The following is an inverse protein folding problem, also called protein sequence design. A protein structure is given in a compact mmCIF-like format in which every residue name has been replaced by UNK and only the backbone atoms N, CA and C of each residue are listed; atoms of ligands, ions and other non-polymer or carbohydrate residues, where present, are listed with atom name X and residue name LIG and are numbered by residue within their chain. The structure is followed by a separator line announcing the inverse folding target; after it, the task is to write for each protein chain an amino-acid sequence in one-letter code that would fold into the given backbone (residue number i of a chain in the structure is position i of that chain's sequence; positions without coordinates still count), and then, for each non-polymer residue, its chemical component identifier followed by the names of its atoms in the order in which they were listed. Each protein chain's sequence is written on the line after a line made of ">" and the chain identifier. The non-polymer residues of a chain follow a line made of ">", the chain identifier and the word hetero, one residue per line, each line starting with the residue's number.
data_IF_614026196888
#
_entry.id   IF_614026196888
#
_cell.length_a   1.000
_cell.length_b   1.000
_cell.length_c   1.000
_cell.angle_alpha   90.00
_cell.angle_beta   90.00
_cell.angle_gamma   90.00
#
_symmetry.space_group_name_H-M   'P 1'
#
loop_
_entity.id
_entity.type
_entity.pdbx_description
1 polymer ?
#
# COMPACT_ATOMS: atom_id res chain seq x y z
N UNK A 1 7.54 -3.94 1.60
CA UNK A 1 6.21 -3.21 2.07
C UNK A 1 6.57 -2.04 2.02
N UNK A 2 6.70 -1.21 3.28
CA UNK A 2 6.95 0.15 3.10
C UNK A 2 6.97 1.10 1.89
N UNK A 3 8.17 0.32 1.49
CA UNK A 3 8.38 1.21 0.27
C UNK A 3 7.27 1.21 -1.07
N UNK A 4 6.47 -0.15 -1.00
CA UNK A 4 5.42 -0.71 -1.79
C UNK A 4 4.27 0.48 -1.56
N UNK A 5 3.94 0.20 -0.17
CA UNK A 5 2.77 0.69 0.55
C UNK A 5 2.89 2.67 -0.15
N UNK A 6 4.04 3.04 0.38
CA UNK A 6 4.73 4.57 -0.20
C UNK A 6 4.20 4.81 -1.77
N UNK A 7 4.77 3.93 -2.44
CA UNK A 7 4.19 4.22 -4.46
C UNK A 7 3.15 3.77 -4.37
N UNK A 8 2.01 3.19 -3.73
CA UNK A 8 0.84 3.17 -3.86
C UNK A 8 -0.41 4.42 -3.60
N UNK A 9 0.56 4.78 -2.13
CA UNK A 9 -0.49 5.73 -1.63
C UNK A 9 -0.24 7.19 -2.34
N UNK A 10 1.07 7.31 -3.21
CA UNK A 10 1.94 8.36 -3.77
C UNK A 10 0.84 8.55 -4.79
N UNK A 11 0.92 7.22 -5.29
CA UNK A 11 -0.03 7.09 -7.21
C UNK A 11 -1.31 7.67 -6.87
N UNK A 12 -1.93 7.03 -5.56
CA UNK A 12 -3.28 7.21 -4.93
C UNK A 12 -3.55 9.05 -5.12
N UNK A 13 -2.91 9.79 -4.08
CA UNK A 13 -2.89 11.06 -4.21
C UNK A 13 -2.68 11.70 -5.62
N UNK A 14 -1.83 11.22 -6.90
CA UNK A 14 -1.46 11.85 -7.72
C UNK A 14 -2.27 11.38 -9.22
N UNK A 15 -3.13 10.29 -8.43
CA UNK A 15 -4.59 9.83 -9.46
C UNK A 15 -5.61 10.99 -8.91
N UNK A 16 -5.77 11.06 -7.81
CA UNK A 16 -7.17 11.39 -7.53
C UNK A 16 -6.77 13.17 -7.13
N UNK A 17 -6.10 14.01 -7.12
CA UNK A 17 -6.21 15.38 -6.77
C UNK A 17 -6.36 16.49 -7.81
N UNK A 18 -7.60 17.00 -7.63
CA UNK A 18 -8.34 17.71 -8.78
C UNK A 18 -7.39 18.45 -9.29
N UNK A 19 -6.37 18.80 -8.70
CA UNK A 19 -5.15 20.21 -9.23
C UNK A 19 -4.32 19.68 -10.02
N UNK A 20 -4.21 17.85 -10.42
CA UNK A 20 -3.64 17.42 -11.36
C UNK A 20 -4.18 17.24 -12.85
N UNK A 21 -3.73 17.87 -13.44
CA UNK A 21 -4.21 18.33 -14.78
C UNK A 21 -3.88 17.48 -15.91
N UNK A 22 -2.95 16.40 -15.49
CA UNK A 22 -2.14 15.18 -16.10
C UNK A 22 -3.13 14.04 -15.43
N UNK A 23 -4.41 13.90 -14.53
CA UNK A 23 -4.67 12.91 -14.17
C UNK A 23 -5.35 12.65 -15.00
N UNK A 24 -5.98 10.95 -15.21
CA UNK A 24 -6.99 10.39 -15.66
C UNK A 24 -8.39 10.68 -15.68
N UNK A 25 -9.46 10.53 -15.93
CA UNK A 25 -10.96 10.53 -15.90
C UNK A 25 -11.40 9.58 -14.64
N UNK A 26 -12.05 10.49 -13.73
CA UNK A 26 -12.57 9.48 -12.41
C UNK A 26 -13.12 8.35 -12.99
N UNK A 27 -13.68 8.00 -13.83
CA UNK A 27 -14.00 6.61 -14.11
C UNK A 27 -13.17 5.58 -14.77
N UNK A 28 -11.91 6.14 -14.88
CA UNK A 28 -11.16 4.85 -15.36
C UNK A 28 -9.78 5.42 -14.16
N UNK A 29 -10.00 5.93 -13.74
CA UNK A 29 -8.80 5.94 -11.98
C UNK A 29 -8.58 4.89 -11.48
N UNK A 30 -9.49 4.00 -10.96
CA UNK A 30 -9.59 2.75 -10.07
C UNK A 30 -8.66 1.91 -11.30
N UNK A 31 -8.79 1.45 -12.43
CA UNK A 31 -8.32 1.03 -13.64
C UNK A 31 -6.43 1.31 -12.78
N UNK A 32 -5.76 2.33 -13.25
CA UNK A 32 -4.86 2.60 -12.90
C UNK A 32 -4.08 2.93 -11.42
N UNK A 33 -5.13 2.53 -10.29
CA UNK A 33 -4.68 1.91 -9.31
C UNK A 33 -4.22 0.39 -9.29
N UNK A 34 -5.04 0.04 -9.95
CA UNK A 34 -5.17 -1.59 -10.27
C UNK A 34 -3.80 -2.01 -10.52
N UNK A 35 -3.69 -1.20 -11.77
CA UNK A 35 -2.46 -1.64 -12.57
C UNK A 35 -0.99 -1.38 -11.79
N UNK A 36 -1.12 -0.28 -10.97
CA UNK A 36 -0.08 0.06 -9.80
C UNK A 36 0.18 -1.01 -8.71
N UNK A 37 -0.97 -1.49 -8.13
CA UNK A 37 -1.16 -2.35 -7.37
C UNK A 37 -0.30 -3.57 -8.17
N UNK A 38 -1.08 -4.12 -8.89
CA UNK A 38 -0.06 -5.03 -10.23
C UNK A 38 1.27 -5.36 -10.43
N UNK A 39 1.59 -4.21 -10.51
CA UNK A 39 2.91 -3.77 -10.68
C UNK A 39 3.91 -3.84 -9.72
N UNK A 40 3.26 -3.25 -8.45
CA UNK A 40 3.95 -3.44 -7.11
C UNK A 40 4.17 -4.60 -6.71
N UNK A 41 3.11 -5.56 -6.63
CA UNK A 41 3.25 -7.19 -6.61
C UNK A 41 3.85 -7.84 -7.18
N UNK A 42 3.89 -7.29 -9.02
CA UNK A 42 5.20 -8.39 -9.63
C UNK A 42 6.48 -8.10 -9.30
N UNK A 43 7.17 -6.91 -8.49
CA UNK A 43 8.41 -6.28 -8.11
C UNK A 43 8.32 -6.94 -6.65
N UNK A 44 7.05 -6.50 -5.83
CA UNK A 44 7.68 -7.14 -3.97
C UNK A 44 7.26 -8.52 -3.67
N UNK A 45 6.26 -8.78 -4.25
CA UNK A 45 5.52 -10.26 -3.53
C UNK A 45 6.50 -11.31 -3.93
N UNK A 46 8.14 -11.74 -4.58
CA UNK A 46 9.13 -12.61 -4.28
C UNK A 46 9.48 -12.13 -3.20
N UNK A 47 9.77 -10.74 -2.33
CA UNK A 47 10.40 -10.81 -0.94
C UNK A 47 9.59 -10.67 0.37
N UNK A 48 8.23 -10.14 0.20
CA UNK A 48 7.24 -9.98 0.99
C UNK A 48 5.85 -10.61 0.79
N UNK A 49 5.46 -10.98 -0.45
CA UNK A 49 4.20 -11.08 -0.76
C UNK A 49 3.04 -10.27 -0.86
N UNK A 50 3.50 -8.89 -1.01
CA UNK A 50 2.96 -7.82 -1.26
C UNK A 50 2.14 -7.08 -0.37
N UNK A 51 2.20 -7.23 0.88
CA UNK A 51 0.69 -7.34 1.88
C UNK A 51 0.16 -6.03 1.47
N UNK A 52 1.42 -4.85 1.73
CA UNK A 52 0.70 -3.45 1.41
C UNK A 52 -0.53 -2.60 2.31
N UNK A 53 -1.27 -3.51 2.90
CA UNK A 53 -2.28 -3.09 3.74
C UNK A 53 -2.15 -3.73 5.24
N UNK A 54 -2.06 -3.82 6.02
CA UNK A 54 -2.24 -4.10 7.64
C UNK A 54 -3.72 -5.15 7.92
N UNK A 55 -4.53 -4.52 7.31
CA UNK A 55 -6.23 -5.05 7.34
C UNK A 55 -5.82 -6.47 6.42
N UNK A 56 -5.63 -6.08 5.04
CA UNK A 56 -5.84 -7.24 4.42
C UNK A 56 -4.85 -8.29 4.83
N UNK A 57 -3.97 -8.20 5.71
CA UNK A 57 -3.01 -9.28 6.01
C UNK A 57 -3.21 -9.69 7.19
N UNK A 58 -3.28 -8.76 8.49
CA UNK A 58 -3.49 -9.52 9.56
C UNK A 58 -5.49 -10.11 9.90
N UNK A 59 -6.56 -9.44 9.28
CA UNK A 59 -7.73 -9.75 9.19
C UNK A 59 -7.73 -11.61 9.15
N UNK A 60 -7.25 -12.03 7.73
CA UNK A 60 -7.05 -13.44 7.22
C UNK A 60 -6.24 -14.41 8.01
N UNK A 61 -4.81 -13.98 8.34
CA UNK A 61 -4.50 -14.26 9.45
C UNK A 61 -4.88 -14.83 10.91
N UNK A 62 -5.54 -13.91 11.45
CA UNK A 62 -6.27 -13.74 12.90
C UNK A 62 -7.56 -15.02 12.52
N UNK A 63 -8.24 -14.72 11.52
CA UNK A 63 -9.37 -15.80 11.14
C UNK A 63 -8.44 -17.23 11.08
N UNK A 64 -7.89 -17.50 10.11
CA UNK A 64 -6.70 -18.80 10.00
C UNK A 64 -6.75 -19.24 11.40
N UNK A 65 -5.75 -18.52 12.23
CA UNK A 65 -5.60 -18.83 13.94
C UNK A 65 -6.84 -19.20 14.71
N UNK A 66 -7.69 -18.50 14.11
CA UNK A 66 -8.84 -19.23 15.47
C UNK A 66 -9.22 -20.24 14.69
N UNK A 67 -9.28 -20.66 13.49
CA UNK A 67 -9.88 -21.75 12.54
C UNK A 67 -9.11 -22.94 13.10
N UNK A 68 -7.67 -22.92 13.96
CA UNK A 68 -6.81 -23.86 14.39
C UNK A 68 -5.54 -24.43 13.79
N UNK A 69 -5.67 -23.13 12.68
CA UNK A 69 -4.31 -23.48 11.95
C UNK A 69 -2.77 -23.23 12.64
N UNK A 70 -2.66 -22.31 13.81
CA UNK A 70 -1.90 -22.47 14.76
C UNK A 70 -0.52 -21.48 14.50
N UNK A 71 0.58 -22.38 14.51
CA UNK A 71 1.63 -21.64 13.83
C UNK A 71 2.21 -21.13 12.02
N UNK A 72 0.56 -21.75 11.44
CA UNK A 72 0.60 -21.86 10.37
C UNK A 72 0.23 -19.77 9.55
N UNK A 73 -0.70 -19.70 11.09
CA UNK A 73 -0.66 -18.62 10.47
C UNK A 73 0.25 -17.20 11.01
N UNK A 74 0.44 -17.40 11.97
CA UNK A 74 1.47 -16.35 11.96
C UNK A 74 2.66 -17.46 12.46
N UNK A 75 3.99 -17.83 10.89
CA UNK A 75 5.22 -18.50 10.74
C UNK A 75 6.06 -17.91 11.30
N UNK A 76 6.30 -16.90 11.73
CA UNK A 76 7.37 -16.00 11.75
C UNK A 76 7.26 -15.86 13.36
N UNK A 77 8.21 -16.16 14.14
CA UNK A 77 8.13 -16.29 15.44
C UNK A 77 9.52 -14.96 15.99
N UNK A 78 9.43 -14.19 15.39
CA UNK A 78 10.66 -13.14 15.80
C UNK A 78 9.53 -11.16 15.87
N UNK A 79 8.39 -11.70 15.43
CA UNK A 79 7.65 -10.53 15.15
C UNK A 79 7.95 -9.71 14.09
N UNK A 80 8.67 -10.22 12.83
CA UNK A 80 8.48 -9.73 11.50
C UNK A 80 7.16 -9.43 11.11
N UNK A 81 6.55 -10.13 11.50
CA UNK A 81 5.00 -10.22 11.07
C UNK A 81 4.34 -8.42 11.21
N UNK A 82 4.61 -8.11 12.63
CA UNK A 82 4.21 -6.68 13.13
C UNK A 82 5.13 -5.74 13.10
N UNK A 83 6.31 -6.05 12.15
CA UNK A 83 7.52 -4.81 12.01
C UNK A 83 6.56 -4.88 10.65
N UNK A 84 6.76 -5.58 9.50
CA UNK A 84 6.80 -5.75 8.01
C UNK A 84 5.36 -5.60 7.48
N UNK A 85 4.56 -6.11 8.00
CA UNK A 85 2.89 -6.08 7.50
C UNK A 85 2.25 -5.13 8.31
N UNK A 86 2.26 -4.62 9.31
CA UNK A 86 1.59 -3.93 10.28
C UNK A 86 2.32 -2.29 9.98
N UNK A 87 3.47 -2.12 10.70
CA UNK A 87 4.50 -0.89 10.95
C UNK A 87 4.79 0.30 9.58
N UNK A 88 5.21 -1.34 8.92
CA UNK A 88 5.92 -0.47 7.39
C UNK A 88 5.06 -0.29 6.63
N UNK A 89 3.87 -0.80 6.23
CA UNK A 89 2.55 -0.27 5.50
C UNK A 89 2.72 0.93 5.95
N UNK A 90 1.97 0.96 7.16
CA UNK A 90 1.64 2.59 8.17
C UNK A 90 2.63 3.41 7.82
N UNK A 91 3.63 3.29 8.01
CA UNK A 91 4.78 4.44 7.60
C UNK A 91 5.07 4.94 6.65
N UNK A 92 5.02 3.86 5.67
CA UNK A 92 5.53 4.25 4.06
C UNK A 92 3.87 4.93 3.50
N UNK A 93 2.52 4.87 3.96
CA UNK A 93 1.82 5.52 3.49
C UNK A 93 1.41 6.92 4.21
N UNK A 94 1.91 6.89 5.39
CA UNK A 94 2.58 8.58 6.03
C UNK A 94 3.01 8.71 5.43
N UNK A 95 4.36 8.42 5.18
CA UNK A 95 5.18 9.01 4.39
C UNK A 95 4.96 9.71 3.01
N UNK A 96 4.08 8.79 2.28
CA UNK A 96 3.70 9.29 1.10
C UNK A 96 2.32 10.60 0.87
N UNK A 97 1.59 10.64 2.40
CA UNK A 97 0.82 11.44 3.18
C UNK A 97 1.89 13.01 3.16
N UNK A 98 2.65 12.94 4.01
CA UNK A 98 3.74 14.12 4.36
C UNK A 98 3.96 15.08 2.91
N UNK A 99 4.33 14.10 1.84
CA UNK A 99 4.61 14.22 0.61
C UNK A 99 3.47 15.19 -0.46
N UNK A 100 2.56 14.37 0.00
CA UNK A 100 1.54 15.08 -0.77
C UNK A 100 1.39 16.48 -1.18
N UNK A 101 1.60 17.45 0.21
CA UNK A 101 1.38 18.58 0.01
C UNK A 101 2.14 19.56 -0.71
N UNK A 102 3.33 18.99 -0.84
CA UNK A 102 4.75 19.33 -1.70
C UNK A 102 4.33 19.09 -3.78
N UNK A 103 3.97 17.64 -4.16
CA UNK A 103 3.30 17.33 -4.89
C UNK A 103 2.63 18.56 -5.72
N UNK A 104 1.67 18.96 -4.31
CA UNK A 104 0.58 19.94 -4.94
C UNK A 104 1.06 21.56 -5.62
N UNK A 105 2.07 21.72 -4.92
CA UNK A 105 2.82 22.76 -4.70
C UNK A 105 3.50 23.15 -6.52
N UNK A 106 3.93 21.97 -7.10
CA UNK A 106 4.34 21.62 -8.37
C UNK A 106 3.34 21.80 -9.28
N UNK A 107 1.84 20.95 -8.90
CA UNK A 107 1.33 20.82 -10.22
C UNK A 107 -0.11 21.95 -10.37
N UNK A 108 -0.11 22.86 -9.30
CA UNK A 108 -0.91 23.84 -9.28
C UNK A 108 -0.33 25.49 -9.34
N UNK A 109 0.99 25.18 -10.00
CA UNK A 109 1.33 26.39 -11.01
C UNK A 109 1.04 26.40 -12.35
N UNK A 110 -0.43 26.73 -12.61
CA UNK A 110 -1.06 27.84 -13.85
C UNK A 110 -2.27 28.42 -13.50
#
# INVERSE_FOLDING_TARGET
>A
EAFGTFLLVLTIFGLTEDANAGRPSNTITPLFIGLTVSSIIWLIAPLTQAGLNPARDFGPRLVTWLFGWGDAAFPDRCGGFFWVYILAPIAGGLIAALLEPVMKRFTTKD
#
